data_IF_341559707163
#
_entry.id   IF_341559707163
#
_cell.length_a   1.000
_cell.length_b   1.000
_cell.length_c   1.000
_cell.angle_alpha   90.00
_cell.angle_beta   90.00
_cell.angle_gamma   90.00
#
_symmetry.space_group_name_H-M   'P 1'
#
loop_
_entity.id
_entity.type
_entity.pdbx_description
1 polymer ?
#
# COMPACT_ATOMS: atom_id res chain seq x y z
N UNK A 1 16.96 11.30 -18.38
CA UNK A 1 15.70 10.18 -18.34
C UNK A 1 15.59 10.57 -16.73
N UNK A 2 14.76 11.47 -16.31
CA UNK A 2 14.13 11.32 -15.11
C UNK A 2 13.28 10.65 -14.64
N UNK A 3 13.00 9.24 -14.26
CA UNK A 3 11.72 8.44 -14.10
C UNK A 3 12.04 8.80 -12.44
N UNK A 4 11.56 10.62 -12.68
CA UNK A 4 10.76 10.47 -11.26
C UNK A 4 9.46 9.89 -10.74
N UNK A 5 9.38 8.61 -10.22
CA UNK A 5 8.22 7.99 -9.42
C UNK A 5 7.94 9.22 -8.69
N UNK A 6 7.19 9.75 -9.32
CA UNK A 6 6.46 11.14 -8.43
C UNK A 6 5.46 9.99 -7.70
N UNK A 7 5.72 10.19 -6.36
CA UNK A 7 4.63 9.31 -5.22
C UNK A 7 2.99 9.58 -5.66
N UNK A 8 2.19 8.75 -6.19
CA UNK A 8 0.32 9.05 -6.32
C UNK A 8 0.21 8.86 -4.89
N UNK A 9 -0.47 9.74 -3.91
CA UNK A 9 -0.89 9.68 -3.01
C UNK A 9 -2.00 8.60 -3.19
N UNK A 10 -2.38 8.05 -2.34
CA UNK A 10 -3.38 7.16 -1.91
C UNK A 10 -4.49 7.70 -1.23
N UNK A 11 -5.60 7.18 -1.27
CA UNK A 11 -7.04 7.87 -0.52
C UNK A 11 -6.97 8.02 1.01
N UNK A 12 -7.64 8.64 1.26
CA UNK A 12 -7.29 8.69 3.14
C UNK A 12 -8.33 7.28 3.55
N UNK A 13 -9.29 7.02 2.82
CA UNK A 13 -10.51 6.01 3.00
C UNK A 13 -9.46 4.36 2.83
N UNK A 14 -8.82 4.84 1.58
CA UNK A 14 -7.73 3.20 1.62
C UNK A 14 -6.77 3.37 2.70
N UNK A 15 -5.86 4.32 3.19
CA UNK A 15 -5.26 4.54 3.87
C UNK A 15 -5.70 4.19 5.21
N UNK A 16 -6.88 4.43 6.04
CA UNK A 16 -7.37 3.91 6.63
C UNK A 16 -7.78 2.67 6.77
N UNK A 17 -7.83 1.85 5.98
CA UNK A 17 -8.37 0.21 5.92
C UNK A 17 -7.13 -0.01 6.28
N UNK A 18 -5.79 -0.36 5.30
CA UNK A 18 -4.78 -0.16 6.08
C UNK A 18 -4.26 -0.10 7.26
N UNK A 19 -4.45 0.49 7.90
CA UNK A 19 -4.16 1.09 9.55
C UNK A 19 -5.23 0.14 10.85
N UNK A 20 -6.52 0.10 9.87
CA UNK A 20 -7.36 -1.08 10.46
C UNK A 20 -6.51 -2.65 10.53
N UNK A 21 -6.03 -2.28 9.40
CA UNK A 21 -5.65 -4.17 9.01
C UNK A 21 -3.98 -4.29 10.03
N UNK A 22 -3.71 -2.97 10.03
CA UNK A 22 -2.34 -3.29 11.10
C UNK A 22 -2.85 -3.44 12.50
N UNK A 23 -3.72 -2.76 12.98
CA UNK A 23 -4.27 -2.51 14.24
C UNK A 23 -4.61 -3.69 14.59
N UNK A 24 -5.24 -4.39 14.00
CA UNK A 24 -5.94 -6.01 14.16
C UNK A 24 -5.10 -7.07 13.58
N UNK A 25 -3.83 -6.48 12.90
CA UNK A 25 -2.95 -7.63 13.05
C UNK A 25 -3.59 -8.73 12.33
N UNK A 26 -4.62 -8.56 11.25
CA UNK A 26 -5.30 -9.77 10.62
C UNK A 26 -4.46 -10.32 9.71
N UNK A 27 -4.22 -11.52 9.25
CA UNK A 27 -3.48 -11.81 7.86
C UNK A 27 -4.31 -11.18 6.89
N UNK A 28 -4.21 -10.68 5.68
CA UNK A 28 -4.46 -10.08 4.21
C UNK A 28 -3.77 -10.59 3.46
N UNK A 29 -4.55 -10.89 2.07
CA UNK A 29 -4.10 -10.78 1.12
C UNK A 29 -3.52 -9.66 0.34
N UNK A 30 -2.06 -9.33 0.12
CA UNK A 30 -1.96 -8.34 -0.59
C UNK A 30 -1.40 -8.18 -1.89
N UNK A 31 -1.74 -7.28 -3.03
CA UNK A 31 -1.03 -7.58 -4.08
C UNK A 31 -1.04 -5.96 -4.09
N UNK A 32 0.40 -6.26 -5.31
CA UNK A 32 1.05 -4.88 -5.55
C UNK A 32 2.48 -5.57 -6.15
N UNK A 33 2.79 -4.17 -7.16
CA UNK A 33 4.16 -4.56 -8.12
C UNK A 33 5.11 -4.16 -7.67
N UNK A 34 6.04 -4.55 -7.80
CA UNK A 34 7.71 -4.62 -7.55
C UNK A 34 7.80 -3.74 -8.29
N UNK A 35 9.29 -3.39 -8.28
CA UNK A 35 10.33 -2.42 -8.87
C UNK A 35 10.73 -3.04 -9.95
N UNK A 36 9.91 -4.75 -10.64
CA UNK A 36 10.45 -4.60 -11.96
C UNK A 36 9.19 -4.68 -12.86
N UNK A 37 8.08 -3.94 -12.29
CA UNK A 37 6.58 -3.58 -12.87
C UNK A 37 5.73 -5.22 -12.91
N UNK A 38 6.31 -6.36 -12.14
CA UNK A 38 5.75 -7.41 -11.96
C UNK A 38 4.89 -7.50 -11.21
N UNK A 39 3.45 -8.12 -11.17
CA UNK A 39 2.28 -8.32 -9.79
C UNK A 39 3.14 -9.30 -9.22
N UNK A 40 3.00 -8.84 -7.54
CA UNK A 40 3.51 -9.62 -6.92
C UNK A 40 2.10 -10.10 -5.76
N UNK A 41 2.00 -11.23 -5.01
CA UNK A 41 1.15 -11.65 -4.73
C UNK A 41 1.32 -12.25 -3.08
N UNK A 42 1.27 -11.51 -1.92
CA UNK A 42 1.60 -12.02 -0.55
C UNK A 42 0.44 -12.26 0.44
N UNK A 43 0.31 -13.59 1.18
CA UNK A 43 -0.68 -13.37 2.40
C UNK A 43 0.72 -12.85 3.99
N UNK A 44 -0.01 -11.89 4.43
CA UNK A 44 1.00 -11.27 5.62
C UNK A 44 -0.05 -10.33 6.43
N UNK A 45 0.57 -10.36 7.65
CA UNK A 45 -0.02 -9.31 8.59
C UNK A 45 0.73 -8.23 8.07
N UNK A 46 -0.10 -6.87 8.23
CA UNK A 46 0.49 -5.82 7.90
C UNK A 46 0.86 -5.55 9.60
N UNK A 47 2.08 -4.96 10.00
CA UNK A 47 2.81 -4.66 10.91
C UNK A 47 2.63 -2.92 11.24
N UNK A 48 2.69 -2.13 10.39
CA UNK A 48 2.79 -1.03 10.50
C UNK A 48 2.64 0.06 8.84
N UNK A 49 2.11 1.00 9.00
CA UNK A 49 1.89 2.11 7.86
C UNK A 49 2.91 3.45 8.57
N UNK A 50 3.37 4.06 7.39
CA UNK A 50 4.32 4.85 7.76
C UNK A 50 4.87 5.71 6.48
N UNK A 51 5.15 7.14 6.64
CA UNK A 51 5.31 8.39 5.79
C UNK A 51 6.88 7.86 5.46
N UNK A 52 7.88 7.90 4.70
CA UNK A 52 9.03 8.04 4.83
C UNK A 52 9.18 8.87 3.13
N UNK A 53 10.57 10.00 3.26
CA UNK A 53 10.81 10.32 1.77
C UNK A 53 9.82 10.84 0.76
N UNK A 54 8.39 11.23 1.51
CA UNK A 54 7.56 12.08 0.55
C UNK A 54 6.49 11.09 -0.26
N UNK A 55 6.78 9.45 0.48
CA UNK A 55 5.63 8.62 0.17
C UNK A 55 5.63 7.64 1.39
N UNK A 56 4.45 7.15 1.26
CA UNK A 56 3.95 6.15 1.87
C UNK A 56 3.87 4.73 1.92
N UNK A 57 4.54 3.80 2.81
CA UNK A 57 4.93 2.51 2.95
C UNK A 57 4.05 1.90 4.06
N UNK A 58 4.08 0.22 3.72
CA UNK A 58 3.70 -0.45 4.44
C UNK A 58 4.66 -1.51 4.87
N UNK A 59 4.67 -2.09 6.22
CA UNK A 59 5.79 -3.15 6.57
C UNK A 59 4.81 -4.40 7.09
N UNK A 60 5.25 -5.45 5.73
CA UNK A 60 4.78 -7.08 6.85
C UNK A 60 5.29 -7.20 7.50
N UNK A 61 4.25 -8.73 8.34
CA UNK A 61 5.18 -9.55 9.01
C UNK A 61 6.25 -10.40 8.71
N UNK A 62 6.33 -10.68 7.04
CA UNK A 62 7.52 -11.09 6.21
C UNK A 62 9.40 -10.09 6.76
N UNK A 63 8.80 -8.83 6.86
CA UNK A 63 9.74 -7.84 7.03
C UNK A 63 10.27 -7.03 5.35
N UNK A 64 9.26 -7.61 4.70
CA UNK A 64 8.77 -6.81 3.31
C UNK A 64 8.64 -5.09 3.25
N UNK A 65 9.04 -4.17 2.62
CA UNK A 65 8.53 -2.88 3.07
C UNK A 65 8.04 -2.44 1.54
N UNK A 66 6.37 -2.52 1.44
CA UNK A 66 5.74 -2.03 0.01
C UNK A 66 5.03 -0.34 -0.06
N UNK A 67 5.44 -0.28 -0.66
CA UNK A 67 4.52 1.26 -0.95
C UNK A 67 3.39 1.42 -1.61
N UNK A 68 2.47 2.18 -0.75
CA UNK A 68 0.97 2.28 -1.00
C UNK A 68 0.44 2.22 -2.56
N UNK A 69 1.28 3.53 -3.17
CA UNK A 69 0.96 3.77 -4.31
C UNK A 69 1.13 2.48 -5.44
N UNK A 70 1.97 1.33 -5.18
CA UNK A 70 1.98 0.66 -5.80
C UNK A 70 1.16 -1.01 -5.51
N UNK A 71 0.35 -0.70 -4.53
CA UNK A 71 -0.84 -1.81 -3.83
C UNK A 71 -1.74 -1.61 -5.44
N UNK A 72 -2.43 -3.19 -5.48
CA UNK A 72 -2.99 -3.64 -6.14
C UNK A 72 -4.62 -3.93 -5.88
N UNK A 73 -4.43 -4.68 -4.51
CA UNK A 73 -5.44 -4.93 -3.73
C UNK A 73 -5.29 -5.72 -2.31
N UNK A 74 -5.72 -5.14 -1.64
CA UNK A 74 -5.44 -5.71 0.09
C UNK A 74 -6.64 -6.34 0.49
N UNK A 75 -6.68 -7.85 0.90
CA UNK A 75 -7.61 -8.00 1.92
C UNK A 75 -9.07 -8.09 0.63
N UNK A 76 -9.17 -7.61 -0.18
CA UNK A 76 -10.59 -7.79 -1.10
C UNK A 76 -11.03 -6.14 -1.39
N UNK A 77 -10.00 -5.44 -1.03
CA UNK A 77 -10.44 -3.97 -1.40
C UNK A 77 -9.16 -3.25 -2.23
N UNK A 78 -10.09 -2.94 -3.78
CA UNK A 78 -8.87 -2.67 -4.74
C UNK A 78 -8.43 -0.88 -4.66
N UNK A 79 -7.37 -0.87 -4.40
CA UNK A 79 -6.79 0.42 -4.82
C UNK A 79 -7.34 1.51 -5.63
N UNK A 80 -7.67 0.55 -6.87
CA UNK A 80 -8.94 1.56 -7.95
C UNK A 80 -10.15 1.65 -7.52
N UNK A 81 -10.86 1.01 -6.79
CA UNK A 81 -12.00 1.23 -6.21
C UNK A 81 -12.07 2.85 -5.39
N UNK A 82 -11.04 2.94 -4.48
CA UNK A 82 -10.61 4.54 -3.77
C UNK A 82 -9.71 5.57 -5.19
N UNK A 83 -10.46 6.77 -5.46
CA UNK A 83 -9.49 7.17 -6.12
C UNK A 83 -9.01 8.32 -5.17
N UNK A 84 -7.98 9.21 -5.57
CA UNK A 84 -7.01 9.86 -4.54
C UNK A 84 -7.70 11.00 -4.62
N UNK A 85 -8.66 10.98 -3.86
CA UNK A 85 -9.53 12.05 -3.59
C UNK A 85 -8.53 13.05 -2.06
N UNK A 86 -7.63 13.80 -2.65
CA UNK A 86 -6.91 15.00 -2.45
C UNK A 86 -7.43 16.23 -3.02
N UNK A 87 -8.41 16.25 -2.92
CA UNK A 87 -8.98 18.14 -3.84
C UNK A 87 -9.75 18.70 -2.45
N UNK A 88 -8.86 19.51 -1.55
CA UNK A 88 -9.26 20.60 -1.12
C UNK A 88 -8.54 21.68 -1.25
#
# INVERSE_FOLDING_TARGET
MSASTEYIPVSCEFHDRLEDLATLRKQASISFVDDGGAQQQRSAVIKDVFAREGADYLTLSSGETVRLDRLVEVDGYKLADFPPDCAI
#
